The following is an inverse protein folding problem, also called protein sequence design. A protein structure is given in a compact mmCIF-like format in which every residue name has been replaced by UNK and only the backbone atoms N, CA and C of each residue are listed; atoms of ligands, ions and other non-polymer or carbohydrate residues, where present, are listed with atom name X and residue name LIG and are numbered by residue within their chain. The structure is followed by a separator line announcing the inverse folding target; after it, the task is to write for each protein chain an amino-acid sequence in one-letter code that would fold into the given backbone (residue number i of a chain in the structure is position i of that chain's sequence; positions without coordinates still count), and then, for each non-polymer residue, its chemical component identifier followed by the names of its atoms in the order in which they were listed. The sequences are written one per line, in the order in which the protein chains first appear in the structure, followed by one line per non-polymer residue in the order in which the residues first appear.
data_IF_921417401945
#
_entry.id   IF_921417401945
#
_cell.length_a   1.000
_cell.length_b   1.000
_cell.length_c   1.000
_cell.angle_alpha   90.00
_cell.angle_beta   90.00
_cell.angle_gamma   90.00
#
_symmetry.space_group_name_H-M   'P 1'
#
loop_
_entity.id
_entity.type
_entity.pdbx_description
1 polymer ?
#
# COMPACT_ATOMS: atom_id res chain seq x y z
N UNK A 1 52.75 24.52 -57.17
CA UNK A 1 51.78 25.02 -56.71
C UNK A 1 50.83 24.95 -56.73
N UNK A 2 49.98 24.97 -57.86
CA UNK A 2 48.48 24.59 -58.88
C UNK A 2 47.82 23.53 -57.89
N UNK A 3 48.56 22.49 -58.26
CA UNK A 3 48.37 20.78 -57.37
C UNK A 3 47.45 21.03 -56.15
N UNK A 4 48.48 21.54 -55.36
CA UNK A 4 47.81 21.66 -53.35
C UNK A 4 46.30 22.25 -53.66
N UNK A 5 46.40 23.00 -54.58
CA UNK A 5 45.10 24.21 -54.34
C UNK A 5 43.99 23.55 -55.08
N UNK A 6 43.60 22.75 -55.76
CA UNK A 6 42.85 21.86 -56.59
C UNK A 6 42.39 20.74 -55.37
N UNK A 7 43.64 20.52 -54.63
CA UNK A 7 43.03 19.19 -53.70
C UNK A 7 42.18 19.95 -52.52
N UNK A 8 42.88 21.09 -52.02
CA UNK A 8 42.27 22.01 -51.18
C UNK A 8 40.88 22.33 -51.29
N UNK A 9 40.51 22.94 -53.04
CA UNK A 9 39.58 23.21 -53.10
C UNK A 9 38.36 21.86 -53.27
N UNK A 10 39.01 20.65 -53.60
CA UNK A 10 38.23 19.77 -53.66
C UNK A 10 37.03 19.35 -52.70
N UNK A 11 38.57 19.59 -51.35
CA UNK A 11 38.33 18.87 -49.61
C UNK A 11 37.31 19.64 -49.36
N UNK A 12 37.38 21.01 -49.59
CA UNK A 12 36.49 22.17 -49.26
C UNK A 12 34.58 21.74 -49.53
N UNK A 13 35.10 21.24 -50.52
CA UNK A 13 33.95 21.16 -51.86
C UNK A 13 33.20 19.83 -51.64
N UNK A 14 33.98 18.85 -50.79
CA UNK A 14 33.15 17.17 -50.63
C UNK A 14 32.71 17.57 -49.11
N UNK A 15 33.13 18.74 -48.19
CA UNK A 15 32.97 18.57 -47.33
C UNK A 15 31.82 19.88 -46.88
N UNK A 16 31.60 20.65 -47.77
CA UNK A 16 30.60 21.40 -47.98
C UNK A 16 28.88 20.05 -48.52
N UNK A 17 29.18 19.28 -49.16
CA UNK A 17 28.05 18.11 -49.08
C UNK A 17 27.22 17.74 -48.61
N UNK A 18 27.55 17.71 -47.42
CA UNK A 18 27.24 17.36 -46.35
C UNK A 18 25.96 17.63 -45.13
N UNK A 19 25.66 18.47 -45.35
CA UNK A 19 24.73 19.37 -44.77
C UNK A 19 23.35 19.35 -45.31
N UNK A 20 22.78 18.39 -46.18
CA UNK A 20 21.69 18.93 -46.66
C UNK A 20 20.71 17.00 -45.70
N UNK A 21 20.88 17.48 -44.50
CA UNK A 21 19.61 16.73 -43.78
C UNK A 21 18.43 16.04 -44.48
N UNK A 22 18.20 15.85 -45.55
CA UNK A 22 16.48 15.36 -45.34
C UNK A 22 16.12 15.20 -44.66
N UNK A 23 14.46 16.17 -44.62
CA UNK A 23 13.92 15.74 -43.69
C UNK A 23 13.35 14.65 -43.91
N UNK A 24 13.21 13.65 -42.86
CA UNK A 24 12.51 12.32 -43.52
C UNK A 24 10.45 12.85 -42.98
N UNK A 25 9.74 12.18 -43.60
CA UNK A 25 8.44 11.81 -43.45
C UNK A 25 8.45 10.77 -43.14
N UNK A 26 7.71 10.65 -41.57
CA UNK A 26 7.74 9.19 -40.70
C UNK A 26 6.18 8.82 -41.05
N UNK A 27 6.14 7.24 -41.07
CA UNK A 27 5.03 6.88 -41.77
C UNK A 27 3.87 7.10 -41.07
N UNK A 28 2.63 6.39 -41.25
CA UNK A 28 1.57 6.84 -40.01
C UNK A 28 1.85 5.90 -39.04
N UNK A 29 1.71 4.95 -39.45
CA UNK A 29 1.62 3.70 -38.59
C UNK A 29 2.68 3.93 -37.44
N UNK A 30 4.12 4.40 -37.84
CA UNK A 30 5.39 4.73 -36.45
C UNK A 30 4.73 6.06 -36.06
N UNK A 31 4.17 6.87 -36.67
CA UNK A 31 3.98 8.07 -35.55
C UNK A 31 2.76 7.98 -35.22
N UNK A 32 2.06 6.86 -35.62
CA UNK A 32 0.95 6.86 -34.12
C UNK A 32 1.55 5.59 -33.16
N UNK A 33 2.85 4.99 -32.93
CA UNK A 33 3.10 4.82 -32.36
C UNK A 33 4.26 5.80 -31.14
N UNK A 34 4.50 6.80 -31.73
CA UNK A 34 5.45 7.79 -31.25
C UNK A 34 4.31 8.18 -30.51
N UNK A 35 3.50 8.73 -30.84
CA UNK A 35 2.03 9.73 -30.33
C UNK A 35 1.27 8.79 -28.89
N UNK A 36 1.34 7.36 -29.13
CA UNK A 36 0.96 5.52 -28.36
C UNK A 36 1.53 6.07 -27.34
N UNK A 37 3.40 5.93 -27.64
CA UNK A 37 4.35 6.14 -26.04
C UNK A 37 4.40 7.46 -25.44
N UNK A 38 4.03 8.53 -26.65
CA UNK A 38 4.18 9.92 -25.85
C UNK A 38 2.65 10.14 -24.74
N UNK A 39 1.98 9.51 -24.94
CA UNK A 39 0.53 9.74 -24.51
C UNK A 39 0.49 8.75 -23.12
N UNK A 40 1.02 7.75 -23.37
CA UNK A 40 1.53 7.12 -21.78
C UNK A 40 2.42 7.09 -20.96
N UNK A 41 3.40 8.49 -21.47
CA UNK A 41 4.69 8.95 -21.09
C UNK A 41 3.74 10.41 -20.11
N UNK A 42 3.37 11.55 -20.65
CA UNK A 42 2.29 12.10 -20.73
C UNK A 42 1.69 11.59 -19.22
N UNK A 43 0.93 10.43 -19.19
CA UNK A 43 -0.10 10.50 -18.36
C UNK A 43 0.96 9.76 -16.86
N UNK A 44 2.32 9.58 -16.78
CA UNK A 44 3.15 8.80 -16.00
C UNK A 44 3.04 10.04 -15.20
N UNK A 45 3.83 11.33 -15.92
CA UNK A 45 4.08 12.36 -15.89
C UNK A 45 3.36 13.45 -14.96
N UNK A 46 1.67 12.96 -15.57
CA UNK A 46 0.86 14.10 -14.70
C UNK A 46 0.62 13.09 -13.53
N UNK A 47 0.08 11.81 -13.20
CA UNK A 47 0.08 10.96 -12.00
C UNK A 47 1.47 11.75 -10.98
N UNK A 48 2.41 11.23 -11.44
CA UNK A 48 3.77 11.64 -10.59
C UNK A 48 4.13 13.03 -10.64
N UNK A 49 3.27 13.93 -10.78
CA UNK A 49 3.45 15.00 -10.93
C UNK A 49 5.09 15.54 -10.74
N UNK A 50 5.41 15.21 -11.94
CA UNK A 50 6.76 15.21 -12.02
C UNK A 50 7.04 16.64 -12.74
N UNK A 51 7.95 17.78 -12.46
CA UNK A 51 8.20 18.78 -13.19
C UNK A 51 9.62 18.74 -14.42
N UNK A 52 9.83 18.15 -15.45
CA UNK A 52 10.24 17.89 -16.41
C UNK A 52 10.39 19.11 -17.28
N UNK A 53 11.72 19.49 -18.04
CA UNK A 53 11.26 20.15 -19.31
C UNK A 53 11.16 19.25 -20.50
N UNK A 54 10.05 19.93 -21.51
CA UNK A 54 9.28 19.08 -22.41
C UNK A 54 9.59 18.34 -23.47
N UNK A 55 10.98 18.80 -23.93
CA UNK A 55 11.66 18.45 -25.34
C UNK A 55 12.49 17.32 -24.85
N UNK A 56 13.09 16.82 -23.61
CA UNK A 56 13.99 16.16 -23.39
C UNK A 56 12.99 14.48 -22.60
N UNK A 57 12.06 14.75 -22.42
CA UNK A 57 11.42 13.59 -22.22
C UNK A 57 10.82 13.01 -23.42
N UNK A 58 10.42 13.32 -24.79
CA UNK A 58 9.98 12.65 -25.71
C UNK A 58 11.54 12.69 -26.80
N UNK A 59 12.75 13.02 -26.74
CA UNK A 59 13.61 12.67 -27.10
C UNK A 59 14.11 10.86 -27.26
N UNK A 60 13.84 10.59 -26.06
CA UNK A 60 14.02 8.59 -26.04
C UNK A 60 13.31 8.17 -26.66
N UNK A 61 12.10 8.68 -26.80
CA UNK A 61 10.66 7.72 -27.50
C UNK A 61 11.35 7.62 -28.93
N UNK A 62 11.36 9.28 -29.89
CA UNK A 62 11.58 9.26 -31.18
C UNK A 62 12.81 8.42 -31.46
N UNK A 63 14.00 8.53 -30.54
CA UNK A 63 15.02 7.51 -30.86
C UNK A 63 14.97 6.30 -30.78
N UNK A 64 14.12 5.48 -30.16
CA UNK A 64 13.45 4.60 -30.11
C UNK A 64 12.81 4.08 -31.21
N UNK A 65 12.19 4.79 -31.89
CA UNK A 65 12.57 4.74 -33.81
C UNK A 65 12.66 4.73 -34.37
N UNK A 66 13.96 5.13 -34.32
CA UNK A 66 15.26 5.67 -35.13
C UNK A 66 14.96 7.12 -35.95
N UNK A 67 13.99 8.00 -35.01
CA UNK A 67 13.86 9.36 -35.80
C UNK A 67 14.37 10.73 -34.90
N UNK A 68 15.16 11.85 -35.53
CA UNK A 68 15.18 12.84 -34.71
C UNK A 68 14.05 13.74 -34.46
N UNK A 69 14.19 14.35 -33.23
CA UNK A 69 12.91 14.89 -33.14
C UNK A 69 12.67 16.12 -34.23
N UNK A 70 13.58 16.70 -34.81
CA UNK A 70 13.24 17.65 -36.28
C UNK A 70 12.71 16.77 -36.94
N UNK A 71 12.32 15.26 -37.18
CA UNK A 71 11.78 14.65 -38.36
C UNK A 71 10.55 14.50 -38.06
N UNK A 72 10.26 14.23 -36.18
CA UNK A 72 9.21 14.07 -36.02
C UNK A 72 7.87 15.47 -36.23
N UNK A 73 8.90 16.74 -35.45
CA UNK A 73 8.08 17.68 -35.70
C UNK A 73 7.79 18.32 -37.04
N UNK A 74 8.75 18.03 -37.54
CA UNK A 74 8.63 18.46 -39.21
C UNK A 74 7.13 17.19 -39.84
N UNK A 75 7.07 16.27 -39.40
CA UNK A 75 5.98 15.35 -40.24
C UNK A 75 4.89 15.72 -39.14
N UNK A 76 5.00 16.14 -38.25
CA UNK A 76 3.57 17.29 -37.73
C UNK A 76 3.14 18.11 -38.24
N UNK A 77 3.75 19.21 -38.43
CA UNK A 77 3.87 20.57 -39.16
C UNK A 77 3.50 20.34 -40.01
N UNK A 78 3.83 19.62 -40.65
CA UNK A 78 3.27 19.48 -42.61
C UNK A 78 2.17 18.09 -42.36
N UNK A 79 1.90 17.75 -41.63
CA UNK A 79 0.37 17.14 -41.90
C UNK A 79 -0.37 18.13 -40.79
N UNK A 80 -0.48 18.84 -40.24
CA UNK A 80 -1.42 19.95 -39.36
C UNK A 80 -1.65 21.04 -40.42
N UNK A 81 -0.34 21.37 -41.33
CA UNK A 81 -0.66 22.00 -42.39
C UNK A 81 -1.47 22.16 -43.80
N UNK A 82 -1.23 20.75 -43.96
CA UNK A 82 -1.61 20.33 -45.12
C UNK A 82 -2.29 19.16 -45.79
N UNK A 83 -2.56 18.31 -44.52
CA UNK A 83 -3.39 16.74 -44.08
C UNK A 83 -3.83 16.86 -42.95
N UNK A 84 -4.65 17.87 -42.75
CA UNK A 84 -5.31 17.81 -40.78
C UNK A 84 -6.29 16.54 -40.98
N UNK A 85 -6.67 16.21 -41.88
CA UNK A 85 -7.61 14.55 -41.66
C UNK A 85 -6.73 13.61 -41.26
N UNK A 86 -5.13 13.76 -41.44
CA UNK A 86 -4.40 12.50 -41.81
C UNK A 86 -3.81 12.36 -40.38
N UNK A 87 -3.51 13.76 -39.92
CA UNK A 87 -3.16 13.88 -38.73
C UNK A 87 -3.91 13.36 -37.59
N UNK A 88 -5.12 13.82 -37.95
CA UNK A 88 -6.22 12.78 -36.94
C UNK A 88 -6.83 11.52 -36.91
N UNK A 89 -6.04 10.78 -37.89
CA UNK A 89 -6.47 9.32 -38.59
C UNK A 89 -4.68 8.69 -37.63
N UNK A 90 -3.97 9.58 -37.65
CA UNK A 90 -3.03 8.90 -36.84
C UNK A 90 -3.30 8.87 -35.44
N UNK A 91 -3.71 10.03 -34.82
CA UNK A 91 -4.02 10.33 -33.39
C UNK A 91 -5.12 9.32 -33.06
N UNK A 92 -6.12 9.11 -34.29
CA UNK A 92 -7.46 8.25 -33.21
C UNK A 92 -6.52 6.94 -33.46
N UNK A 93 -5.78 6.63 -34.43
CA UNK A 93 -5.02 5.07 -34.26
C UNK A 93 -4.12 4.95 -32.82
N UNK A 94 -3.37 5.86 -32.81
CA UNK A 94 -2.34 5.89 -30.88
C UNK A 94 -3.82 5.58 -30.04
N UNK A 95 -4.95 6.41 -30.02
CA UNK A 95 -6.19 5.83 -29.16
C UNK A 95 -6.41 4.62 -29.06
N UNK A 96 -6.84 4.08 -30.25
CA UNK A 96 -7.08 3.11 -30.53
C UNK A 96 -6.63 1.83 -29.85
N UNK A 97 -4.96 2.03 -30.16
CA UNK A 97 -4.02 1.14 -29.10
C UNK A 97 -3.87 1.48 -27.90
N UNK A 98 -4.27 2.98 -27.41
CA UNK A 98 -4.19 2.80 -25.49
C UNK A 98 -5.53 2.07 -25.27
N UNK A 99 -6.65 2.36 -26.02
CA UNK A 99 -8.26 1.79 -25.55
C UNK A 99 -8.21 0.30 -25.55
N UNK A 100 -7.36 -0.21 -26.27
CA UNK A 100 -7.06 -1.87 -26.33
C UNK A 100 -6.65 -2.34 -25.65
N UNK A 101 -5.38 -1.51 -25.32
CA UNK A 101 -3.98 -2.21 -23.99
C UNK A 101 -4.87 -2.00 -23.05
N UNK A 102 -5.73 -0.89 -22.61
CA UNK A 102 -6.38 -0.50 -21.44
C UNK A 102 -7.51 -1.76 -20.98
N UNK A 103 -8.24 -1.99 -21.99
CA UNK A 103 -9.01 -3.31 -21.96
C UNK A 103 -8.33 -4.56 -21.12
N UNK A 104 -6.97 -4.59 -21.83
CA UNK A 104 -6.38 -6.03 -21.67
C UNK A 104 -5.66 -5.92 -20.39
N UNK A 105 -4.96 -4.75 -20.13
CA UNK A 105 -4.73 -4.29 -18.47
C UNK A 105 -5.66 -4.20 -17.55
N UNK A 106 -6.98 -3.46 -17.54
CA UNK A 106 -7.98 -3.56 -16.42
C UNK A 106 -8.22 -4.82 -16.47
N UNK A 107 -8.59 -6.25 -17.39
CA UNK A 107 -9.01 -7.39 -17.21
C UNK A 107 -7.91 -8.00 -16.25
N UNK A 108 -6.70 -8.15 -16.22
CA UNK A 108 -5.49 -8.49 -15.51
C UNK A 108 -5.76 -8.24 -14.32
N UNK A 109 -6.07 -6.97 -13.59
CA UNK A 109 -6.06 -5.94 -12.39
C UNK A 109 -7.23 -6.64 -11.64
N UNK A 110 -8.53 -6.64 -12.37
CA UNK A 110 -9.98 -6.93 -12.05
C UNK A 110 -9.90 -8.73 -11.44
N UNK A 111 -8.39 -9.60 -12.44
CA UNK A 111 -8.05 -10.86 -12.02
C UNK A 111 -7.28 -11.09 -10.67
N UNK A 112 -6.77 -10.00 -10.73
CA UNK A 112 -5.58 -10.11 -9.49
C UNK A 112 -6.27 -9.90 -8.06
N UNK A 113 -7.33 -8.45 -8.70
CA UNK A 113 -8.00 -8.15 -7.35
C UNK A 113 -9.23 -9.11 -6.42
N UNK A 114 -9.76 -10.08 -7.96
CA UNK A 114 -10.35 -11.27 -7.30
C UNK A 114 -10.00 -12.01 -6.15
N UNK A 115 -8.34 -12.73 -6.92
CA UNK A 115 -7.24 -13.71 -6.47
C UNK A 115 -6.98 -13.19 -4.56
N UNK A 116 -6.47 -11.92 -4.57
CA UNK A 116 -6.50 -11.07 -3.32
C UNK A 116 -7.75 -11.09 -2.34
N UNK A 117 -8.92 -10.67 -2.97
CA UNK A 117 -9.75 -10.70 -2.31
C UNK A 117 -10.40 -12.51 -1.72
N UNK A 118 -10.00 -13.09 -2.72
CA UNK A 118 -10.05 -14.58 -2.31
C UNK A 118 -9.21 -15.21 -1.12
N UNK A 119 -7.76 -14.54 -1.31
CA UNK A 119 -6.66 -15.48 -0.36
C UNK A 119 -7.26 -14.68 1.48
N UNK A 120 -7.64 -13.56 0.67
CA UNK A 120 -7.85 -12.76 2.55
C UNK A 120 -8.40 -12.98 3.08
N UNK A 121 -10.02 -13.28 2.13
CA UNK A 121 -11.21 -13.96 2.86
C UNK A 121 -10.86 -15.39 3.21
N UNK A 122 -10.43 -16.17 2.65
CA UNK A 122 -9.58 -17.78 2.73
C UNK A 122 -9.22 -17.64 4.21
N UNK A 123 -8.27 -16.75 4.40
CA UNK A 123 -7.37 -17.09 5.65
C UNK A 123 -7.90 -15.97 6.92
N UNK A 124 -9.32 -14.98 6.65
CA UNK A 124 -9.40 -14.43 7.67
C UNK A 124 -10.39 -15.70 8.77
N UNK A 125 -9.30 -15.54 10.00
CA UNK A 125 -9.87 -16.41 10.99
C UNK A 125 -10.30 -15.22 12.22
N UNK A 126 -11.26 -16.07 13.35
CA UNK A 126 -12.00 -15.41 14.07
C UNK A 126 -10.67 -16.55 15.64
N UNK A 127 -9.71 -15.56 16.11
CA UNK A 127 -8.29 -16.29 16.63
C UNK A 127 -8.72 -16.18 18.25
N UNK A 128 -9.45 -15.38 18.55
CA UNK A 128 -10.67 -15.85 19.94
C UNK A 128 -11.63 -15.38 19.98
N UNK A 129 -12.32 -16.27 20.74
CA UNK A 129 -14.02 -16.21 20.92
C UNK A 129 -14.27 -16.18 22.67
N UNK A 130 -15.37 -15.57 23.13
CA UNK A 130 -16.04 -15.77 24.48
C UNK A 130 -17.54 -15.21 24.84
N UNK A 131 -18.26 -16.03 24.65
CA UNK A 131 -19.47 -15.57 25.22
C UNK A 131 -19.90 -14.74 26.00
N UNK A 132 -19.22 -15.06 27.01
CA UNK A 132 -19.47 -14.13 28.45
C UNK A 132 -18.77 -14.29 29.81
N UNK A 133 -17.84 -13.33 29.57
CA UNK A 133 -16.83 -13.08 31.02
C UNK A 133 -17.29 -12.30 31.96
N UNK A 134 -17.49 -12.95 33.21
CA UNK A 134 -17.91 -12.05 34.61
C UNK A 134 -16.80 -11.78 35.26
N UNK A 135 -16.97 -10.41 35.92
CA UNK A 135 -15.93 -10.20 36.93
C UNK A 135 -17.11 -9.15 38.17
N UNK A 136 -17.14 -10.17 39.36
CA UNK A 136 -18.09 -9.62 40.62
C UNK A 136 -17.07 -9.29 41.69
N UNK A 137 -15.97 -10.10 41.56
CA UNK A 137 -14.90 -9.75 42.78
C UNK A 137 -13.49 -9.06 42.20
N UNK A 138 -12.26 -8.54 42.86
CA UNK A 138 -10.96 -8.24 42.87
C UNK A 138 -10.57 -9.15 41.95
N UNK A 139 -10.43 -10.49 42.44
CA UNK A 139 -9.81 -11.80 41.95
C UNK A 139 -10.06 -12.00 40.60
N UNK A 140 -11.17 -11.66 40.43
CA UNK A 140 -11.83 -12.07 38.64
C UNK A 140 -10.75 -10.84 37.52
N UNK A 141 -10.71 -10.16 37.79
CA UNK A 141 -9.53 -8.94 37.46
C UNK A 141 -8.57 -9.75 36.60
N UNK A 142 -8.08 -11.03 36.73
CA UNK A 142 -6.98 -11.76 35.73
C UNK A 142 -7.73 -12.52 34.65
N UNK A 143 -9.35 -12.56 35.12
CA UNK A 143 -10.49 -13.09 33.88
C UNK A 143 -10.29 -11.94 32.71
N UNK A 144 -10.26 -10.85 33.10
CA UNK A 144 -10.66 -9.58 32.22
C UNK A 144 -8.81 -9.23 31.02
N UNK A 145 -8.01 -9.69 31.85
CA UNK A 145 -6.75 -10.04 30.58
C UNK A 145 -6.27 -10.96 29.89
N UNK A 146 -6.58 -10.83 28.34
CA UNK A 146 -6.71 -12.25 27.49
C UNK A 146 -5.21 -12.05 26.87
N UNK A 147 -4.29 -13.07 26.65
CA UNK A 147 -3.19 -12.48 25.69
C UNK A 147 -3.02 -13.48 24.49
N UNK A 148 -3.10 -13.06 23.72
CA UNK A 148 -2.94 -13.93 22.24
C UNK A 148 -2.13 -13.85 21.12
N UNK A 149 -1.55 -15.10 21.40
CA UNK A 149 -0.01 -15.56 20.85
C UNK A 149 -0.27 -17.20 20.38
N UNK A 150 0.75 -17.34 19.01
CA UNK A 150 1.33 -16.22 18.57
C UNK A 150 0.46 -15.31 17.63
N UNK A 151 0.95 -13.99 17.22
CA UNK A 151 0.33 -13.36 16.64
C UNK A 151 0.97 -13.15 14.56
N UNK A 152 0.42 -12.92 13.86
CA UNK A 152 0.61 -12.46 13.01
C UNK A 152 0.89 -11.45 12.35
N UNK A 153 0.97 -10.84 11.25
CA UNK A 153 1.06 -9.53 10.32
C UNK A 153 -0.18 -9.79 9.72
N UNK A 154 -0.85 -8.47 10.13
CA UNK A 154 -2.37 -8.23 9.72
C UNK A 154 -3.16 -7.75 10.28
N UNK A 155 -4.33 -7.42 9.91
CA UNK A 155 -5.37 -6.74 11.40
C UNK A 155 -5.84 -7.59 12.41
N UNK A 156 -6.31 -7.00 13.30
CA UNK A 156 -7.24 -7.96 14.54
C UNK A 156 -8.17 -6.70 14.50
N UNK A 157 -9.05 -7.07 14.37
CA UNK A 157 -10.38 -6.50 14.78
C UNK A 157 -10.68 -6.97 15.96
N UNK A 158 -10.75 -6.69 17.20
CA UNK A 158 -11.59 -6.75 18.61
C UNK A 158 -12.92 -6.12 18.89
N UNK A 159 -13.71 -7.16 18.77
CA UNK A 159 -15.54 -6.82 19.08
C UNK A 159 -16.25 -7.53 20.20
N UNK A 160 -16.41 -6.65 21.52
CA UNK A 160 -17.76 -7.40 22.30
C UNK A 160 -18.59 -5.96 22.44
N UNK A 161 -19.79 -6.22 23.61
CA UNK A 161 -20.89 -5.61 24.43
C UNK A 161 -20.02 -5.76 25.71
N UNK A 162 -20.55 -4.52 26.64
CA UNK A 162 -20.36 -4.58 27.88
C UNK A 162 -21.44 -4.13 28.60
N UNK A 163 -21.37 -4.33 30.08
CA UNK A 163 -22.41 -3.94 31.06
C UNK A 163 -21.77 -3.30 32.18
N UNK A 164 -21.23 -2.17 32.72
CA UNK A 164 -20.71 -2.14 34.05
C UNK A 164 -21.79 -1.98 35.41
N UNK A 165 -21.57 -2.15 36.64
CA UNK A 165 -22.04 -1.96 37.75
C UNK A 165 -22.04 -0.24 38.17
N UNK A 166 -22.66 -0.22 39.27
CA UNK A 166 -22.91 1.71 40.07
C UNK A 166 -21.43 1.51 40.50
N UNK A 167 -20.27 0.92 40.52
CA UNK A 167 -19.42 1.69 41.51
C UNK A 167 -18.16 2.05 40.22
N UNK A 168 -18.62 2.60 38.58
CA UNK A 168 -18.26 3.16 37.86
C UNK A 168 -18.04 4.45 37.44
N UNK A 169 -18.98 4.80 38.56
CA UNK A 169 -19.28 6.19 39.45
C UNK A 169 -18.31 6.77 40.16
N UNK A 170 -17.83 5.80 40.45
CA UNK A 170 -16.41 6.11 41.67
C UNK A 170 -15.10 5.65 41.14
N UNK A 171 -15.29 4.73 40.35
CA UNK A 171 -13.95 4.22 39.97
C UNK A 171 -14.10 3.72 38.43
N UNK A 172 -13.70 4.67 37.44
CA UNK A 172 -13.81 5.07 35.96
C UNK A 172 -12.73 3.71 35.65
N UNK A 173 -13.60 3.10 34.42
CA UNK A 173 -12.69 1.51 33.69
C UNK A 173 -11.96 2.07 32.64
N UNK A 174 -11.07 1.27 31.90
CA UNK A 174 -11.46 1.31 30.58
C UNK A 174 -10.58 0.10 29.74
N UNK A 175 -11.10 -0.27 28.79
CA UNK A 175 -10.15 -1.25 28.25
C UNK A 175 -9.17 -0.47 27.47
N UNK A 176 -8.07 -1.61 27.55
CA UNK A 176 -6.64 -1.32 26.82
C UNK A 176 -5.88 -2.79 26.31
N UNK A 177 -5.85 -2.24 24.86
CA UNK A 177 -5.51 -3.02 23.93
C UNK A 177 -4.13 -2.83 23.38
N UNK A 178 -2.77 -3.35 22.94
CA UNK A 178 -1.99 -3.51 22.87
C UNK A 178 -0.90 -4.54 22.36
N UNK A 179 0.04 -4.34 21.69
CA UNK A 179 0.97 -5.55 21.26
C UNK A 179 1.95 -5.57 21.73
N UNK A 180 2.95 -6.67 22.35
CA UNK A 180 4.12 -6.97 23.09
C UNK A 180 5.11 -7.23 22.11
N UNK A 181 6.18 -6.79 22.09
CA UNK A 181 7.20 -7.33 21.57
C UNK A 181 7.88 -8.67 22.49
N UNK A 182 8.83 -9.34 22.20
CA UNK A 182 9.96 -10.34 23.21
C UNK A 182 10.26 -9.77 24.26
N UNK A 183 10.61 -8.41 24.58
CA UNK A 183 11.02 -7.63 25.88
C UNK A 183 9.96 -7.02 26.44
N UNK A 184 8.96 -7.38 26.33
CA UNK A 184 7.64 -7.11 26.71
C UNK A 184 7.72 -5.10 26.83
N UNK A 185 7.69 -4.39 25.67
CA UNK A 185 7.59 -2.76 25.47
C UNK A 185 6.59 -3.00 24.41
N UNK A 186 5.60 -1.98 25.26
CA UNK A 186 4.26 -1.73 24.85
C UNK A 186 4.35 -0.71 23.55
N UNK A 187 4.16 -1.25 22.60
CA UNK A 187 3.81 -0.55 21.06
C UNK A 187 2.28 -0.16 20.79
N UNK A 188 1.54 1.25 20.46
CA UNK A 188 0.66 1.27 19.95
C UNK A 188 -0.46 0.63 20.84
N UNK A 189 -0.38 0.87 22.27
CA UNK A 189 -1.84 0.86 22.63
C UNK A 189 -3.22 1.88 22.34
N UNK A 190 -4.23 1.11 22.22
CA UNK A 190 -5.30 2.28 21.70
C UNK A 190 -6.07 1.61 23.60
N UNK A 191 -6.58 2.92 23.96
CA UNK A 191 -7.28 3.13 25.75
C UNK A 191 -8.67 3.85 25.11
N UNK A 192 -9.91 2.86 25.24
CA UNK A 192 -11.09 3.14 25.03
C UNK A 192 -11.94 3.34 26.60
N UNK A 193 -12.62 4.21 27.08
CA UNK A 193 -12.93 4.56 28.33
C UNK A 193 -14.40 3.76 28.09
N UNK A 194 -15.04 2.93 28.99
CA UNK A 194 -16.23 2.34 29.57
C UNK A 194 -17.07 3.20 30.12
N UNK A 195 -18.40 2.94 29.62
CA UNK A 195 -19.35 4.00 30.38
C UNK A 195 -20.17 2.58 31.07
N UNK A 196 -21.29 2.88 31.34
CA UNK A 196 -22.46 1.86 31.85
C UNK A 196 -22.55 0.29 31.28
N UNK A 197 -22.86 0.90 29.89
CA UNK A 197 -23.13 -0.03 28.74
C UNK A 197 -22.52 0.56 27.58
N UNK A 198 -22.07 -0.23 26.58
CA UNK A 198 -21.95 -0.19 25.24
C UNK A 198 -21.22 -1.49 24.25
N UNK A 199 -20.90 -0.86 23.27
CA UNK A 199 -20.17 -2.16 22.17
C UNK A 199 -18.85 -1.37 22.05
N UNK A 200 -17.76 -2.27 21.64
CA UNK A 200 -16.62 -2.16 21.79
C UNK A 200 -16.14 -2.65 20.03
N UNK A 201 -15.35 -1.67 19.25
CA UNK A 201 -15.30 -2.17 18.25
C UNK A 201 -13.92 -1.22 17.91
N UNK A 202 -12.46 -2.12 17.67
CA UNK A 202 -11.41 -1.42 17.48
C UNK A 202 -10.88 -2.85 16.40
N UNK A 203 -9.87 -2.09 15.47
CA UNK A 203 -8.73 -2.68 14.80
C UNK A 203 -7.44 -1.83 14.87
N UNK A 204 -6.88 -3.18 15.02
CA UNK A 204 -5.03 -2.52 15.31
C UNK A 204 -4.64 -3.79 14.63
N UNK A 205 -3.43 -3.21 14.04
CA UNK A 205 -2.32 -3.88 13.01
C UNK A 205 -0.69 -3.50 13.59
N UNK A 206 -0.11 -5.44 14.25
CA UNK A 206 0.96 -5.50 14.56
C UNK A 206 1.95 -4.36 14.32
N UNK A 207 2.99 -3.94 14.20
CA UNK A 207 4.50 -3.90 13.92
C UNK A 207 5.13 -4.99 13.82
N UNK A 208 6.19 -5.04 12.90
CA UNK A 208 7.58 -5.84 12.72
C UNK A 208 7.85 -6.06 14.23
N UNK A 209 8.07 -7.65 14.73
CA UNK A 209 8.56 -8.00 15.96
C UNK A 209 7.63 -7.92 16.97
N UNK A 210 6.66 -8.07 16.65
CA UNK A 210 5.46 -8.05 17.88
C UNK A 210 4.99 -9.63 17.87
N UNK A 211 4.95 -10.15 19.04
CA UNK A 211 4.25 -11.81 19.41
C UNK A 211 3.40 -11.94 20.20
N UNK A 212 2.65 -10.78 20.44
CA UNK A 212 1.27 -10.96 21.73
C UNK A 212 0.62 -10.22 21.85
N UNK A 213 -0.76 -10.44 21.64
CA UNK A 213 -1.66 -8.82 21.70
C UNK A 213 -2.65 -9.12 22.70
N UNK A 214 -2.84 -8.64 23.58
CA UNK A 214 -3.03 -8.14 24.94
C UNK A 214 -4.30 -7.32 25.03
N UNK A 215 -5.32 -7.63 25.62
CA UNK A 215 -6.83 -7.38 25.69
C UNK A 215 -6.77 -7.00 27.33
N UNK A 216 -6.78 -5.93 27.96
CA UNK A 216 -7.77 -5.31 29.13
C UNK A 216 -8.67 -4.98 29.20
N UNK A 217 -9.78 -5.64 29.37
CA UNK A 217 -11.22 -5.44 28.82
C UNK A 217 -11.65 -4.56 29.55
N UNK A 218 -11.16 -4.28 30.80
CA UNK A 218 -11.84 -3.30 32.14
C UNK A 218 -10.76 -3.28 33.33
N UNK A 219 -9.91 -2.62 32.65
CA UNK A 219 -8.67 -2.27 33.41
C UNK A 219 -8.81 -0.79 34.37
N UNK A 220 -9.31 -0.57 35.85
CA UNK A 220 -9.31 0.50 36.28
C UNK A 220 -8.13 1.99 36.42
N UNK A 221 -9.01 2.96 35.92
CA UNK A 221 -8.25 4.08 35.66
C UNK A 221 -8.07 5.07 36.90
N UNK A 222 -7.24 5.96 37.32
CA UNK A 222 -7.15 6.88 37.89
C UNK A 222 -7.28 5.95 39.55
N UNK A 223 -5.95 5.05 40.13
CA UNK A 223 -6.63 4.58 41.30
C UNK A 223 -5.17 5.14 41.96
N UNK A 224 -4.77 6.63 41.58
CA UNK A 224 -4.00 7.45 42.41
C UNK A 224 -4.79 8.89 42.77
N UNK A 225 -4.71 9.27 44.09
CA UNK A 225 -5.13 10.40 44.44
C UNK A 225 -4.01 11.01 45.08
N UNK A 226 -3.82 12.40 44.32
CA UNK A 226 -2.71 13.29 45.10
C UNK A 226 -3.03 13.97 46.65
N UNK A 227 -2.70 13.93 47.58
CA UNK A 227 -2.98 14.51 48.53
C UNK A 227 -1.84 15.56 48.97
N UNK A 228 -2.26 16.76 48.85
CA UNK A 228 -1.42 17.61 49.51
C UNK A 228 -1.48 17.92 50.72
N UNK A 229 -0.44 17.42 51.86
CA UNK A 229 -0.58 17.68 53.35
C UNK A 229 0.69 18.32 54.05
N UNK A 230 0.57 19.92 54.24
CA UNK A 230 1.64 20.60 55.12
C UNK A 230 2.43 20.63 53.84
N UNK A 231 2.00 21.47 52.83
CA UNK A 231 2.88 21.96 51.18
C UNK A 231 3.48 20.46 50.34
N UNK A 232 3.58 19.63 51.12
CA UNK A 232 4.10 18.20 50.41
C UNK A 232 3.15 17.46 49.50
N UNK A 233 3.40 16.98 48.35
CA UNK A 233 2.21 16.34 47.70
C UNK A 233 2.94 14.84 47.77
N UNK A 234 1.98 14.23 48.08
CA UNK A 234 2.41 12.80 48.32
C UNK A 234 0.98 12.14 47.22
N UNK A 235 1.54 10.62 47.02
CA UNK A 235 0.68 10.07 46.17
C UNK A 235 -0.30 8.52 47.06
N UNK A 236 -0.97 9.06 46.91
CA UNK A 236 -1.93 7.88 48.02
C UNK A 236 -2.66 6.88 46.80
N UNK A 237 -2.57 5.59 46.74
CA UNK A 237 -2.62 4.45 45.79
C UNK A 237 -3.96 3.71 46.32
N UNK A 238 -4.93 4.24 45.90
CA UNK A 238 -6.50 3.86 45.62
C UNK A 238 -6.78 2.31 45.21
N UNK A 239 -7.37 1.40 46.63
CA UNK A 239 -7.39 -0.40 45.90
C UNK A 239 -8.46 -0.18 45.08
N UNK A 240 -8.73 -1.19 44.11
CA UNK A 240 -9.90 -0.86 43.45
C UNK A 240 -10.82 -1.94 44.34
N UNK A 241 -12.55 -1.57 44.32
CA UNK A 241 -13.41 -2.13 44.56
C UNK A 241 -13.12 -3.48 45.19
N UNK A 242 -13.66 -4.07 46.18
CA UNK A 242 -13.92 -5.54 46.38
C UNK A 242 -14.84 -5.95 45.86
N UNK A 243 -16.24 -5.59 45.64
CA UNK A 243 -17.14 -5.73 44.65
C UNK A 243 -16.92 -5.05 43.76
N UNK A 244 -17.22 -5.43 42.09
CA UNK A 244 -16.60 -4.98 40.93
C UNK A 244 -18.00 -6.34 40.34
N UNK A 245 -18.37 -5.24 39.01
CA UNK A 245 -19.98 -5.64 38.23
C UNK A 245 -19.61 -5.11 36.85
N UNK A 246 -18.65 -6.07 36.50
CA UNK A 246 -18.39 -6.25 34.41
C UNK A 246 -18.52 -7.41 34.09
N UNK A 247 -19.45 -7.66 33.33
CA UNK A 247 -19.80 -8.06 32.31
C UNK A 247 -19.66 -7.88 30.74
N UNK A 248 -18.91 -8.87 30.10
CA UNK A 248 -18.61 -8.59 28.74
C UNK A 248 -19.48 -9.67 27.69
N UNK A 249 -19.67 -9.68 26.65
CA UNK A 249 -20.76 -10.60 25.86
C UNK A 249 -20.40 -10.48 24.42
N UNK A 250 -19.96 -11.46 24.33
CA UNK A 250 -20.23 -12.11 22.78
C UNK A 250 -18.21 -11.43 22.39
N UNK A 251 -17.45 -11.43 22.92
CA UNK A 251 -16.12 -10.87 22.60
C UNK A 251 -15.64 -12.05 21.44
N UNK A 252 -15.31 -11.57 20.43
CA UNK A 252 -14.63 -12.03 19.31
C UNK A 252 -13.49 -11.30 19.24
N UNK A 253 -12.31 -11.49 18.74
CA UNK A 253 -10.92 -10.99 17.90
C UNK A 253 -11.09 -11.97 16.47
N UNK A 254 -10.94 -11.01 15.50
CA UNK A 254 -10.87 -11.72 13.90
C UNK A 254 -9.39 -11.14 13.46
N UNK A 255 -8.77 -12.08 12.66
CA UNK A 255 -7.30 -11.98 12.23
C UNK A 255 -8.05 -11.87 10.79
N UNK A 256 -7.61 -10.48 9.79
CA UNK A 256 -7.47 -10.17 8.65
C UNK A 256 -5.82 -10.26 8.10
N UNK A 257 -5.29 -11.69 7.86
CA UNK A 257 -4.28 -11.34 6.67
C UNK A 257 -3.57 -10.01 5.82
N UNK A 258 -2.64 -9.89 5.88
CA UNK A 258 -2.10 -8.93 4.86
C UNK A 258 -2.45 -9.57 3.24
N UNK A 259 -2.85 -9.06 2.34
CA UNK A 259 -2.65 -9.26 1.15
C UNK A 259 -1.86 -10.28 0.74
N UNK A 260 -0.74 -9.84 0.37
CA UNK A 260 0.95 -10.36 0.22
C UNK A 260 0.85 -11.66 0.84
N UNK A 261 0.26 -11.90 2.38
CA UNK A 261 0.61 -12.94 3.29
C UNK A 261 -0.27 -14.18 3.06
N UNK A 262 -1.61 -13.76 2.31
CA UNK A 262 -2.63 -14.25 2.25
C UNK A 262 -2.32 -14.85 0.64
N UNK A 263 -1.91 -14.40 -0.18
CA UNK A 263 -1.88 -14.61 -1.44
C UNK A 263 -0.77 -15.78 -1.20
N UNK A 264 0.49 -15.76 -0.75
CA UNK A 264 1.30 -16.76 -0.45
C UNK A 264 0.95 -18.10 0.31
N UNK A 265 0.01 -17.95 1.43
CA UNK A 265 -0.83 -18.76 2.01
C UNK A 265 -1.88 -19.90 0.95
N UNK A 266 -2.20 -18.67 0.11
CA UNK A 266 -3.07 -19.36 -1.14
C UNK A 266 -2.32 -20.35 -1.95
N UNK A 267 -1.40 -19.74 -2.20
CA UNK A 267 -0.25 -20.42 -3.20
C UNK A 267 0.29 -21.91 -2.41
N UNK A 268 0.40 -21.65 -1.45
CA UNK A 268 1.34 -22.97 -0.78
C UNK A 268 0.13 -23.36 -0.43
N UNK A 269 -1.25 -23.81 -0.11
CA UNK A 269 -2.60 -24.55 -0.08
C UNK A 269 -2.95 -24.91 -1.08
N UNK A 270 -3.25 -24.44 -2.41
CA UNK A 270 -3.76 -24.73 -3.39
C UNK A 270 -2.99 -25.24 -4.26
N UNK A 271 -1.63 -24.31 -4.87
CA UNK A 271 -0.75 -24.42 -5.65
C UNK A 271 0.12 -25.70 -5.22
N UNK A 272 0.06 -27.16 -5.75
CA UNK A 272 1.47 -28.07 -5.31
C UNK A 272 3.22 -27.79 -5.47
N UNK A 273 3.28 -26.72 -4.90
CA UNK A 273 4.46 -26.02 -5.11
C UNK A 273 5.77 -26.83 -5.83
N UNK A 274 6.02 -28.07 -5.28
CA UNK A 274 6.83 -29.36 -5.89
C UNK A 274 7.06 -28.63 -7.45
N UNK A 275 6.22 -28.44 -8.10
CA UNK A 275 6.72 -28.17 -9.45
C UNK A 275 7.21 -26.90 -10.00
N UNK A 276 6.64 -26.25 -9.24
CA UNK A 276 7.16 -24.54 -8.93
C UNK A 276 8.68 -24.21 -8.29
N UNK A 277 9.01 -25.05 -7.31
CA UNK A 277 10.23 -24.93 -6.53
C UNK A 277 11.31 -24.82 -7.14
N UNK A 278 11.48 -26.02 -7.49
CA UNK A 278 12.75 -26.13 -8.45
C UNK A 278 13.14 -25.25 -9.62
N UNK A 279 12.02 -24.17 -9.80
CA UNK A 279 12.47 -22.91 -11.06
C UNK A 279 12.11 -21.80 -10.51
N UNK A 280 11.52 -21.57 -9.69
CA UNK A 280 11.27 -20.25 -8.85
C UNK A 280 12.27 -20.00 -7.64
N UNK A 281 12.77 -20.81 -6.87
CA UNK A 281 13.01 -20.38 -5.71
C UNK A 281 14.61 -20.23 -5.71
N UNK A 282 15.04 -20.97 -6.94
CA UNK A 282 16.84 -21.27 -7.39
C UNK A 282 16.58 -19.72 -7.61
N UNK A 283 16.28 -18.55 -7.54
CA UNK A 283 16.39 -17.27 -8.23
C UNK A 283 16.32 -16.36 -6.99
N UNK A 284 15.87 -16.94 -5.72
CA UNK A 284 16.08 -16.33 -4.88
C UNK A 284 16.86 -15.62 -4.18
N UNK A 285 17.80 -17.03 -4.13
CA UNK A 285 19.16 -17.25 -3.39
C UNK A 285 20.32 -16.59 -3.82
N UNK A 286 20.19 -16.23 -5.13
CA UNK A 286 20.99 -16.01 -6.21
C UNK A 286 21.14 -14.56 -6.25
N UNK A 287 20.17 -13.89 -5.50
CA UNK A 287 20.38 -12.20 -4.97
C UNK A 287 20.54 -11.72 -3.57
N UNK A 288 21.10 -12.57 -2.44
CA UNK A 288 21.23 -12.33 -1.60
C UNK A 288 23.18 -12.13 -1.31
#
# INVERSE_FOLDING_TARGET
MMKRIFIVIFLAFALGMTSCSKKNIIPDDTLAQIFHDAFVVNAYIEEERINLDSLQIYEPIFERYGYPANDVIYTVGNFSRRKSARLGTVVEQAITRLEQENKVFAKKVTILDTIKNVAVRSFTRTVYRDSLIKAKKRSDSTALQITISPIYQGEYTISYSYKCGDELKKFPRSAEFYFNDENGYLNSSTSVPLRQTGVVSRTLTPRNNQKELILNLGKYTNLQKSITKNGKKSVKKILPPKIQDLEIRNLKVVYKPNQDIAIDSLFERYVNIKIFVDGFLVKKDSLA
#
